data_IF_924839108826
#
_entry.id   IF_924839108826
#
_cell.length_a   1.000
_cell.length_b   1.000
_cell.length_c   1.000
_cell.angle_alpha   90.00
_cell.angle_beta   90.00
_cell.angle_gamma   90.00
#
_symmetry.space_group_name_H-M   'P 1'
#
loop_
_entity.id
_entity.type
_entity.pdbx_description
1 polymer ?
#
# COMPACT_ATOMS: atom_id res chain seq x y z
N UNK A 1 38.76 -3.72 -13.39
CA UNK A 1 39.51 -5.06 -14.02
C UNK A 1 37.92 -5.75 -14.77
N UNK A 2 38.38 -5.59 -15.89
CA UNK A 2 37.71 -6.05 -16.95
C UNK A 2 36.42 -7.32 -16.66
N UNK A 3 35.26 -6.96 -16.71
CA UNK A 3 34.47 -8.18 -16.42
C UNK A 3 33.99 -9.37 -17.78
N UNK A 4 34.11 -10.34 -17.55
CA UNK A 4 33.43 -11.10 -18.22
C UNK A 4 31.74 -10.93 -18.98
N UNK A 5 32.02 -10.93 -20.49
CA UNK A 5 31.05 -10.58 -21.18
C UNK A 5 30.14 -11.77 -21.86
N UNK A 6 28.56 -11.60 -22.16
CA UNK A 6 27.79 -12.20 -22.77
C UNK A 6 28.28 -12.52 -24.07
N UNK A 7 28.09 -13.73 -24.19
CA UNK A 7 29.13 -14.59 -25.58
C UNK A 7 28.13 -14.07 -26.66
N UNK A 8 28.44 -14.12 -27.88
CA UNK A 8 27.54 -13.55 -29.04
C UNK A 8 26.35 -14.38 -29.07
N UNK A 9 25.79 -15.76 -28.20
CA UNK A 9 24.70 -16.33 -28.53
C UNK A 9 23.79 -15.59 -27.14
N UNK A 10 23.96 -15.37 -26.43
CA UNK A 10 23.87 -14.73 -25.00
C UNK A 10 22.80 -16.09 -24.36
N UNK A 11 23.87 -17.10 -24.74
CA UNK A 11 23.69 -18.17 -23.56
C UNK A 11 24.69 -18.69 -22.51
N UNK A 12 26.18 -17.56 -22.41
CA UNK A 12 26.91 -17.86 -21.50
C UNK A 12 28.02 -16.28 -21.85
N UNK A 13 28.83 -16.69 -20.45
CA UNK A 13 29.73 -15.50 -20.93
C UNK A 13 31.17 -16.00 -20.83
N UNK A 14 31.72 -15.09 -22.04
CA UNK A 14 33.43 -15.18 -22.16
C UNK A 14 34.47 -14.29 -21.87
N UNK A 15 35.55 -14.73 -21.47
CA UNK A 15 36.49 -13.64 -21.14
C UNK A 15 37.31 -14.22 -21.72
N UNK A 16 38.19 -12.87 -22.62
CA UNK A 16 39.24 -13.27 -23.34
C UNK A 16 38.80 -13.69 -24.76
N UNK A 17 37.34 -13.98 -24.97
CA UNK A 17 37.02 -14.94 -26.57
C UNK A 17 36.78 -16.49 -26.10
N UNK A 18 37.05 -16.90 -24.67
CA UNK A 18 36.79 -17.91 -24.72
C UNK A 18 35.44 -18.59 -23.30
N UNK A 19 34.50 -19.05 -23.31
CA UNK A 19 33.91 -19.49 -22.26
C UNK A 19 34.16 -19.60 -21.06
N UNK A 20 34.08 -19.07 -19.95
CA UNK A 20 34.24 -19.53 -18.43
C UNK A 20 33.92 -20.46 -17.99
N UNK A 21 32.75 -20.88 -18.27
CA UNK A 21 32.34 -22.07 -17.41
C UNK A 21 31.13 -22.96 -19.03
N UNK A 22 31.05 -24.21 -18.97
CA UNK A 22 30.47 -24.82 -19.88
C UNK A 22 28.78 -25.29 -19.62
N UNK A 23 28.19 -25.16 -18.33
CA UNK A 23 26.33 -24.91 -18.70
C UNK A 23 26.42 -23.44 -19.66
N UNK A 24 25.17 -23.51 -20.45
CA UNK A 24 24.31 -22.68 -21.36
C UNK A 24 22.91 -22.62 -20.41
N UNK A 25 22.59 -21.08 -20.78
CA UNK A 25 21.19 -20.69 -20.39
C UNK A 25 20.22 -20.55 -21.41
N UNK A 26 19.32 -19.95 -21.32
CA UNK A 26 18.15 -19.50 -22.18
C UNK A 26 18.90 -17.81 -22.64
N UNK A 27 19.74 -16.93 -21.49
CA UNK A 27 19.59 -15.94 -21.51
C UNK A 27 20.52 -15.35 -20.49
N UNK A 28 21.85 -14.92 -21.01
CA UNK A 28 22.76 -13.91 -19.84
C UNK A 28 22.42 -12.86 -19.89
N UNK A 29 22.25 -12.15 -18.92
CA UNK A 29 22.76 -10.34 -18.35
C UNK A 29 23.96 -10.28 -17.67
N UNK A 30 24.73 -9.25 -18.29
CA UNK A 30 25.90 -9.08 -17.92
C UNK A 30 26.41 -8.87 -17.04
N UNK A 31 28.02 -9.67 -16.36
CA UNK A 31 28.45 -9.35 -14.76
C UNK A 31 28.29 -8.07 -14.73
N UNK A 32 27.62 -7.79 -13.25
CA UNK A 32 28.04 -6.53 -12.79
C UNK A 32 28.39 -7.13 -11.40
N UNK A 33 29.29 -5.53 -10.85
CA UNK A 33 29.89 -5.79 -9.58
C UNK A 33 28.39 -6.15 -8.37
N UNK A 34 28.57 -7.04 -7.14
CA UNK A 34 30.14 -7.52 -6.80
C UNK A 34 30.32 -8.60 -7.69
N UNK A 35 29.86 -9.34 -8.75
CA UNK A 35 30.55 -10.12 -9.98
C UNK A 35 29.43 -11.30 -10.18
N UNK A 36 28.27 -10.72 -10.25
CA UNK A 36 27.01 -11.45 -10.43
C UNK A 36 26.35 -11.06 -11.61
N UNK A 37 26.00 -12.19 -12.16
CA UNK A 37 24.86 -12.04 -13.40
C UNK A 37 23.75 -12.59 -13.88
N UNK A 38 22.44 -12.12 -13.76
CA UNK A 38 21.40 -12.68 -13.92
C UNK A 38 21.34 -13.51 -15.10
N UNK A 39 20.33 -15.18 -15.44
CA UNK A 39 20.56 -15.37 -16.19
C UNK A 39 19.09 -15.98 -16.56
N UNK A 40 18.33 -16.74 -17.16
CA UNK A 40 17.16 -17.49 -17.32
C UNK A 40 17.76 -18.69 -17.81
N UNK A 41 17.27 -19.67 -17.64
CA UNK A 41 16.84 -21.14 -17.96
C UNK A 41 15.27 -21.70 -17.53
N UNK A 42 15.13 -22.89 -17.94
CA UNK A 42 13.80 -23.79 -17.52
C UNK A 42 13.52 -23.56 -16.41
N UNK A 43 14.02 -22.97 -15.11
CA UNK A 43 13.68 -23.35 -13.84
C UNK A 43 13.58 -21.90 -13.65
N UNK A 44 13.62 -20.82 -14.27
CA UNK A 44 13.30 -19.78 -14.02
C UNK A 44 14.64 -18.68 -14.08
N UNK A 45 14.40 -17.43 -13.56
CA UNK A 45 15.50 -16.02 -13.29
C UNK A 45 15.95 -16.24 -11.90
N UNK A 46 17.28 -16.25 -12.13
CA UNK A 46 18.29 -16.04 -10.94
C UNK A 46 19.32 -15.35 -11.10
N UNK A 47 20.53 -15.38 -10.17
CA UNK A 47 22.14 -14.45 -10.59
C UNK A 47 22.82 -15.59 -10.18
N UNK A 48 23.75 -16.10 -11.04
CA UNK A 48 24.80 -16.96 -10.67
C UNK A 48 26.10 -16.34 -10.70
N UNK A 49 27.84 -16.99 -10.23
CA UNK A 49 29.06 -16.43 -9.90
C UNK A 49 29.79 -16.59 -11.24
N UNK A 50 30.90 -16.42 -10.92
CA UNK A 50 31.81 -16.78 -12.39
C UNK A 50 32.43 -18.25 -12.71
N UNK A 51 31.47 -18.84 -11.99
CA UNK A 51 31.32 -20.53 -11.87
C UNK A 51 30.16 -20.72 -13.06
N UNK A 52 29.55 -20.11 -13.15
CA UNK A 52 28.11 -20.11 -13.67
C UNK A 52 26.99 -21.75 -12.63
N UNK A 53 27.93 -21.18 -11.57
CA UNK A 53 26.36 -21.50 -9.96
C UNK A 53 25.66 -20.88 -9.63
N UNK A 54 24.24 -20.78 -9.64
CA UNK A 54 23.83 -20.03 -8.43
C UNK A 54 23.87 -19.62 -7.41
N UNK A 55 23.61 -18.66 -6.96
CA UNK A 55 24.24 -17.87 -5.66
C UNK A 55 22.93 -18.07 -4.39
N UNK A 56 21.76 -18.32 -5.29
CA UNK A 56 21.05 -19.25 -4.15
C UNK A 56 19.77 -19.97 -5.06
N UNK A 57 18.96 -20.64 -4.05
CA UNK A 57 18.27 -21.78 -4.59
C UNK A 57 16.90 -21.10 -5.68
N UNK A 58 16.33 -19.99 -4.65
CA UNK A 58 14.83 -19.29 -5.45
C UNK A 58 15.10 -19.17 -6.79
N UNK A 59 13.86 -19.19 -7.59
CA UNK A 59 13.70 -19.05 -8.87
C UNK A 59 12.65 -17.82 -9.18
N UNK A 60 12.87 -16.56 -9.63
CA UNK A 60 11.90 -15.97 -10.43
C UNK A 60 11.42 -16.01 -11.44
N UNK A 61 10.18 -14.99 -11.68
CA UNK A 61 9.93 -14.76 -13.23
C UNK A 61 10.90 -13.78 -14.04
N UNK A 62 11.02 -13.10 -13.16
CA UNK A 62 12.45 -11.90 -13.75
C UNK A 62 13.14 -12.04 -12.92
N UNK A 63 14.58 -11.55 -13.26
CA UNK A 63 15.25 -10.80 -12.54
C UNK A 63 15.86 -9.98 -13.13
N UNK A 64 16.62 -8.45 -11.89
CA UNK A 64 17.20 -7.51 -13.10
C UNK A 64 19.07 -7.35 -12.49
N UNK A 65 19.32 -6.38 -13.07
CA UNK A 65 21.07 -6.90 -12.94
C UNK A 65 21.03 -5.98 -11.36
N UNK A 66 22.33 -6.57 -10.88
CA UNK A 66 22.90 -6.07 -9.51
C UNK A 66 23.55 -4.52 -9.94
N UNK A 67 23.10 -3.43 -9.00
CA UNK A 67 22.90 -2.48 -8.86
C UNK A 67 23.28 -2.33 -7.19
N UNK A 68 24.49 -1.14 -7.05
CA UNK A 68 24.64 -0.63 -5.60
C UNK A 68 24.70 -2.31 -4.76
N UNK A 69 24.98 -3.27 -5.38
CA UNK A 69 25.10 -4.41 -4.14
C UNK A 69 24.08 -5.10 -3.86
N UNK A 70 22.46 -4.44 -4.71
CA UNK A 70 20.99 -5.29 -4.49
C UNK A 70 20.73 -5.23 -6.17
N UNK A 71 19.69 -6.56 -5.90
CA UNK A 71 18.71 -6.68 -7.28
C UNK A 71 17.49 -6.99 -7.22
N UNK A 72 16.49 -6.24 -8.07
CA UNK A 72 15.47 -6.47 -8.23
C UNK A 72 14.98 -7.60 -9.05
N UNK A 73 13.91 -8.62 -8.08
CA UNK A 73 13.46 -9.67 -8.57
C UNK A 73 11.28 -9.58 -8.44
N UNK A 74 11.24 -10.32 -9.74
CA UNK A 74 9.73 -10.44 -9.84
C UNK A 74 9.75 -11.57 -9.79
N UNK A 75 8.55 -12.14 -8.54
CA UNK A 75 7.81 -13.37 -8.48
C UNK A 75 7.06 -13.89 -9.40
N UNK A 76 6.38 -15.34 -9.48
CA UNK A 76 5.66 -15.87 -10.36
C UNK A 76 4.06 -14.91 -10.19
N UNK A 77 4.03 -14.83 -8.85
CA UNK A 77 2.68 -14.20 -8.55
C UNK A 77 2.53 -12.28 -9.12
N UNK A 78 3.67 -11.48 -9.44
CA UNK A 78 3.84 -10.46 -10.55
C UNK A 78 4.69 -9.35 -9.44
N UNK A 79 4.41 -9.69 -8.06
CA UNK A 79 4.64 -8.69 -6.99
C UNK A 79 6.51 -8.63 -7.55
N UNK A 80 7.14 -7.39 -7.16
CA UNK A 80 8.85 -7.29 -7.05
C UNK A 80 8.75 -6.71 -5.76
N UNK A 81 10.50 -7.21 -5.48
CA UNK A 81 11.17 -6.81 -4.41
C UNK A 81 12.23 -6.77 -4.45
N UNK A 82 13.27 -6.58 -3.62
CA UNK A 82 14.98 -6.42 -3.79
C UNK A 82 15.14 -7.43 -3.08
N UNK A 83 16.56 -7.90 -3.27
CA UNK A 83 17.22 -9.06 -2.79
C UNK A 83 19.02 -8.59 -2.46
N UNK A 84 19.64 -9.18 -1.76
CA UNK A 84 21.28 -8.65 -1.52
C UNK A 84 22.21 -9.43 -2.52
N UNK A 85 23.10 -9.61 -2.58
CA UNK A 85 24.45 -10.13 -3.24
C UNK A 85 23.84 -11.58 -2.66
N UNK A 86 23.58 -11.93 -1.96
CA UNK A 86 23.18 -13.73 -1.01
C UNK A 86 21.82 -14.11 -1.20
N UNK A 87 20.84 -13.73 -2.39
CA UNK A 87 19.53 -14.05 -2.19
C UNK A 87 19.14 -13.31 -1.28
N UNK A 88 19.06 -12.67 -0.33
CA UNK A 88 18.29 -12.74 0.78
C UNK A 88 17.53 -11.26 0.63
N UNK A 89 16.02 -11.29 1.00
CA UNK A 89 15.81 -10.32 0.81
C UNK A 89 15.26 -8.85 1.48
N UNK A 90 15.36 -7.82 1.46
CA UNK A 90 15.79 -5.93 1.91
C UNK A 90 14.42 -5.81 1.88
N UNK A 91 14.01 -5.54 3.61
CA UNK A 91 12.77 -5.10 3.75
C UNK A 91 11.36 -6.46 3.61
N UNK A 92 10.39 -5.92 4.26
CA UNK A 92 9.44 -7.00 4.11
C UNK A 92 8.24 -6.88 3.22
N UNK A 93 8.05 -5.91 2.59
CA UNK A 93 7.15 -5.17 1.50
C UNK A 93 7.29 -5.33 -0.03
N UNK A 94 6.28 -6.02 -0.25
CA UNK A 94 6.31 -6.51 -2.05
C UNK A 94 5.24 -5.22 -2.48
N UNK A 95 6.55 -4.85 -3.95
CA UNK A 95 5.95 -3.88 -4.79
C UNK A 95 4.98 -4.21 -5.85
N UNK A 96 4.53 -3.17 -6.38
CA UNK A 96 3.62 -3.06 -7.63
C UNK A 96 4.68 -3.16 -8.45
N UNK A 97 6.03 -2.77 -8.42
CA UNK A 97 6.87 -2.06 -9.53
C UNK A 97 8.00 -1.76 -8.79
N UNK A 98 9.27 -2.14 -9.04
CA UNK A 98 10.72 -1.68 -8.42
C UNK A 98 11.58 -1.67 -9.13
N UNK A 99 12.51 -0.30 -9.01
CA UNK A 99 13.70 -0.05 -10.29
C UNK A 99 14.82 -0.57 -9.59
N UNK A 100 15.59 -0.85 -10.27
CA UNK A 100 17.26 -1.28 -9.73
C UNK A 100 17.51 -0.33 -9.04
N UNK A 101 18.55 -0.24 -7.87
CA UNK A 101 19.27 0.60 -7.51
C UNK A 101 19.97 1.72 -8.49
N UNK A 102 20.12 3.43 -7.96
CA UNK A 102 20.89 3.99 -8.50
C UNK A 102 21.66 5.43 -8.03
N UNK A 103 22.59 5.81 -7.91
CA UNK A 103 23.24 6.80 -6.68
C UNK A 103 22.40 5.94 -5.18
N UNK A 104 22.51 5.12 -4.89
CA UNK A 104 21.86 4.40 -3.69
C UNK A 104 20.72 4.38 -3.29
N UNK A 105 19.86 4.82 -4.16
CA UNK A 105 18.39 4.75 -4.24
C UNK A 105 17.47 3.98 -5.34
N UNK A 106 16.23 3.80 -4.83
CA UNK A 106 15.54 2.96 -5.93
C UNK A 106 13.81 3.12 -5.75
N UNK A 107 13.66 3.70 -7.04
CA UNK A 107 11.78 4.24 -6.98
C UNK A 107 11.51 2.80 -7.10
N UNK A 108 10.21 2.74 -5.53
CA UNK A 108 9.26 1.91 -5.43
C UNK A 108 7.55 2.23 -5.81
N UNK A 109 6.98 1.55 -6.04
CA UNK A 109 5.16 1.70 -6.46
C UNK A 109 4.58 0.62 -5.45
N UNK A 110 4.14 0.98 -4.66
CA UNK A 110 2.78 0.23 -3.56
C UNK A 110 1.46 0.71 -3.93
N UNK A 111 0.72 -0.45 -4.48
CA UNK A 111 -0.79 -0.87 -3.92
C UNK A 111 -1.35 0.51 -3.37
N UNK A 112 -2.02 1.16 -3.84
CA UNK A 112 -3.04 2.78 -3.06
C UNK A 112 -1.78 3.57 -2.04
N UNK A 113 -0.38 3.39 -2.19
CA UNK A 113 0.40 4.72 -1.87
C UNK A 113 0.79 5.27 -3.13
N UNK A 114 1.34 5.23 -4.37
CA UNK A 114 2.05 5.50 -5.64
C UNK A 114 3.70 5.15 -5.26
N UNK A 115 3.91 6.08 -5.63
CA UNK A 115 6.04 6.28 -5.68
C UNK A 115 6.37 6.41 -4.22
N UNK A 116 7.97 6.26 -4.23
CA UNK A 116 8.47 6.74 -3.25
C UNK A 116 10.17 6.46 -3.09
N UNK A 117 10.81 6.68 -3.28
CA UNK A 117 12.06 6.16 -3.08
C UNK A 117 12.67 5.42 -1.35
N UNK A 118 13.47 4.60 -1.86
CA UNK A 118 13.87 3.80 -0.46
C UNK A 118 15.51 3.78 -0.84
N UNK A 119 16.28 3.60 0.56
CA UNK A 119 17.81 3.40 0.50
C UNK A 119 17.48 1.57 0.09
N UNK A 120 19.45 1.41 -0.22
CA UNK A 120 19.90 0.05 -0.12
C UNK A 120 19.29 -0.93 1.46
N UNK A 121 19.08 -0.34 2.18
CA UNK A 121 18.30 -1.50 3.58
C UNK A 121 16.82 -1.03 3.41
N UNK A 122 16.16 -1.05 2.12
CA UNK A 122 14.50 -1.07 2.06
C UNK A 122 13.88 0.22 2.97
N UNK A 123 14.60 1.19 3.19
CA UNK A 123 13.41 2.24 4.00
C UNK A 123 13.19 2.89 3.24
N UNK A 124 12.45 4.01 3.60
CA UNK A 124 11.75 5.39 2.80
C UNK A 124 13.50 6.11 3.23
N UNK A 125 13.27 6.72 1.93
CA UNK A 125 14.38 7.89 1.96
C UNK A 125 14.13 9.23 2.63
N UNK A 126 12.79 9.64 2.73
CA UNK A 126 12.02 10.64 3.25
C UNK A 126 10.46 9.54 3.28
N UNK A 127 9.72 10.81 3.99
CA UNK A 127 8.46 9.67 4.56
C UNK A 127 7.05 9.79 3.54
N UNK A 128 7.62 10.69 2.41
CA UNK A 128 6.26 10.85 1.53
C UNK A 128 5.79 10.23 0.00
N UNK A 129 5.14 9.66 -0.24
CA UNK A 129 4.66 9.17 -1.01
C UNK A 129 4.29 9.91 -2.49
N UNK A 130 4.55 9.55 -3.98
CA UNK A 130 4.12 10.80 -4.45
C UNK A 130 3.07 9.78 -6.17
N UNK A 131 2.33 10.63 -7.18
CA UNK A 131 1.62 9.46 -7.73
C UNK A 131 2.43 8.64 -8.76
N UNK A 132 3.89 9.53 -9.37
CA UNK A 132 4.73 8.91 -9.82
C UNK A 132 6.30 9.75 -9.57
N UNK A 133 6.99 8.83 -9.42
CA UNK A 133 8.55 9.24 -9.30
C UNK A 133 9.79 8.91 -10.39
N UNK A 134 10.50 9.44 -10.63
CA UNK A 134 11.91 9.14 -11.18
C UNK A 134 13.15 8.97 -10.23
N UNK A 135 14.07 8.18 -10.88
CA UNK A 135 15.21 8.11 -9.99
C UNK A 135 15.99 9.02 -9.85
N UNK A 136 16.79 9.21 -8.55
CA UNK A 136 17.57 10.33 -8.18
C UNK A 136 19.11 10.36 -9.90
N UNK A 137 19.28 11.71 -10.04
CA UNK A 137 20.55 11.95 -11.11
C UNK A 137 20.69 13.04 -10.28
N UNK A 138 21.82 12.97 -9.94
CA UNK A 138 22.76 14.09 -9.50
C UNK A 138 22.48 15.22 -8.11
N UNK A 139 21.69 13.76 -7.26
CA UNK A 139 21.06 14.80 -6.09
C UNK A 139 19.61 15.20 -6.29
N UNK A 140 18.91 15.17 -7.53
CA UNK A 140 17.27 15.69 -7.49
C UNK A 140 16.67 14.41 -8.32
N UNK A 141 15.75 14.57 -8.33
CA UNK A 141 14.10 13.85 -8.46
C UNK A 141 13.12 14.42 -9.36
N UNK A 142 12.48 14.08 -10.06
CA UNK A 142 11.07 14.44 -11.04
C UNK A 142 10.49 13.67 -10.30
N UNK A 143 8.89 13.93 -9.36
CA UNK A 143 8.10 13.56 -9.24
C UNK A 143 6.89 14.06 -9.20
N UNK A 144 5.57 13.53 -9.06
CA UNK A 144 4.08 13.92 -9.22
C UNK A 144 3.31 14.13 -8.05
N UNK A 145 2.83 15.14 -7.81
CA UNK A 145 1.96 15.52 -6.25
C UNK A 145 0.56 15.89 -7.38
N UNK A 146 -0.36 16.32 -6.24
CA UNK A 146 -1.81 17.03 -7.09
C UNK A 146 -1.36 18.51 -8.13
N UNK A 147 -0.76 19.00 -7.16
CA UNK A 147 -0.57 19.98 -8.37
C UNK A 147 0.11 20.19 -9.47
N UNK A 148 0.78 18.92 -9.70
CA UNK A 148 1.37 18.18 -10.80
C UNK A 148 2.58 17.86 -10.42
N UNK A 149 3.86 18.27 -11.69
CA UNK A 149 5.26 17.76 -11.60
C UNK A 149 6.09 18.57 -10.70
N UNK A 150 7.27 18.17 -9.80
CA UNK A 150 7.52 18.98 -9.38
C UNK A 150 8.89 17.91 -9.16
N UNK A 151 10.08 18.97 -8.73
CA UNK A 151 11.29 18.73 -8.84
C UNK A 151 11.95 18.33 -7.11
N UNK A 152 12.14 17.29 -6.88
CA UNK A 152 12.87 17.17 -4.99
C UNK A 152 14.19 17.07 -5.12
N UNK A 153 14.73 17.28 -3.68
CA UNK A 153 16.04 16.68 -3.24
C UNK A 153 16.19 15.64 -2.72
N UNK A 154 17.41 14.99 -2.15
CA UNK A 154 17.23 13.58 -1.56
C UNK A 154 16.58 13.92 0.05
N UNK A 155 16.40 14.98 0.23
CA UNK A 155 15.89 14.86 1.71
C UNK A 155 14.46 14.92 1.14
N UNK A 156 13.62 15.21 0.18
CA UNK A 156 12.10 15.42 0.13
C UNK A 156 11.91 16.78 -0.21
N UNK A 157 12.74 17.86 -0.14
CA UNK A 157 12.38 19.42 -0.14
C UNK A 157 12.33 19.80 -1.60
N UNK A 158 10.44 19.84 -1.83
CA UNK A 158 10.54 20.71 -3.45
C UNK A 158 11.80 21.64 -3.48
N UNK A 159 12.52 21.56 -5.02
CA UNK A 159 13.49 23.25 -5.50
C UNK A 159 12.25 23.70 -5.98
N UNK A 160 11.47 23.12 -7.03
CA UNK A 160 10.89 23.45 -8.38
C UNK A 160 9.66 22.84 -8.89
N UNK A 161 8.34 23.61 -8.99
CA UNK A 161 7.57 23.21 -9.99
C UNK A 161 8.31 22.76 -11.56
N UNK A 162 7.78 21.82 -12.33
CA UNK A 162 8.37 21.52 -13.61
C UNK A 162 7.30 20.60 -14.55
N UNK A 163 7.12 20.90 -15.69
CA UNK A 163 6.26 20.10 -16.63
C UNK A 163 6.36 18.35 -16.41
N UNK A 164 5.33 17.84 -16.64
CA UNK A 164 5.30 16.35 -17.21
C UNK A 164 6.68 15.89 -18.45
N UNK A 165 7.23 15.21 -17.65
CA UNK A 165 8.29 14.03 -18.48
C UNK A 165 7.41 13.48 -19.99
N UNK A 166 8.42 13.68 -21.08
CA UNK A 166 7.84 12.89 -22.10
C UNK A 166 7.29 11.92 -22.35
N UNK A 167 8.03 10.68 -21.66
CA UNK A 167 7.83 9.37 -21.17
C UNK A 167 7.18 9.04 -19.72
N UNK A 168 5.72 8.63 -20.24
CA UNK A 168 5.12 8.06 -19.18
C UNK A 168 6.21 7.00 -18.69
N UNK A 169 5.62 6.92 -17.25
CA UNK A 169 5.74 5.84 -16.70
C UNK A 169 4.73 4.49 -16.58
N UNK A 170 5.83 3.19 -16.48
CA UNK A 170 5.27 2.03 -16.69
C UNK A 170 4.22 1.29 -16.40
N UNK A 171 4.13 2.16 -15.43
CA UNK A 171 2.79 1.79 -14.27
C UNK A 171 2.17 2.71 -13.63
N UNK A 172 2.10 4.15 -13.88
CA UNK A 172 1.36 5.61 -13.72
C UNK A 172 0.09 5.05 -14.14
N UNK A 173 -0.77 4.28 -14.69
CA UNK A 173 -2.18 3.92 -14.52
C UNK A 173 -2.19 2.54 -13.97
N UNK A 174 -1.37 1.84 -13.38
CA UNK A 174 -1.76 0.56 -12.92
C UNK A 174 -1.91 0.85 -11.27
N UNK A 175 -1.47 1.43 -10.59
CA UNK A 175 -1.49 2.40 -9.48
C UNK A 175 -3.25 3.10 -9.13
N UNK A 176 -3.92 1.61 -8.45
CA UNK A 176 -5.11 1.95 -7.69
C UNK A 176 -4.74 3.20 -6.87
N UNK A 177 -5.48 4.57 -7.08
CA UNK A 177 -5.19 5.64 -6.10
C UNK A 177 -6.91 6.07 -5.55
N UNK A 178 -6.91 5.01 -4.66
CA UNK A 178 -8.57 5.29 -4.13
C UNK A 178 -8.34 6.19 -2.77
N UNK A 179 -8.88 7.35 -3.76
CA UNK A 179 -8.91 8.51 -3.13
C UNK A 179 -10.11 9.34 -4.27
N UNK A 180 -9.69 9.45 -5.43
CA UNK A 180 -10.66 10.03 -6.31
C UNK A 180 -11.35 8.93 -6.81
N UNK A 181 -10.78 7.36 -6.77
CA UNK A 181 -11.84 6.66 -7.57
C UNK A 181 -12.23 5.92 -6.44
N UNK A 182 -12.31 5.91 -5.50
CA UNK A 182 -13.61 4.75 -4.98
C UNK A 182 -14.40 4.33 -5.37
N UNK A 183 -14.90 3.20 -5.26
CA UNK A 183 -16.36 2.58 -6.10
C UNK A 183 -16.83 3.20 -5.21
N UNK A 184 -17.14 3.52 -3.80
CA UNK A 184 -18.00 3.43 -2.74
C UNK A 184 -19.41 4.54 -3.31
N UNK A 185 -18.99 5.64 -3.93
CA UNK A 185 -20.17 6.97 -4.23
C UNK A 185 -21.03 5.75 -5.51
N UNK A 186 -20.14 5.13 -6.34
CA UNK A 186 -20.91 4.49 -7.51
C UNK A 186 -21.66 3.34 -7.26
N UNK A 187 -21.45 2.64 -6.51
CA UNK A 187 -22.09 1.58 -6.03
C UNK A 187 -23.26 1.89 -4.96
N UNK A 188 -22.95 3.00 -4.26
CA UNK A 188 -24.37 3.48 -3.41
C UNK A 188 -25.46 4.06 -4.21
N UNK A 189 -24.94 4.73 -5.81
CA UNK A 189 -26.16 5.09 -6.57
C UNK A 189 -26.30 3.73 -7.32
N UNK A 190 -25.57 2.61 -7.35
CA UNK A 190 -26.20 1.70 -8.44
C UNK A 190 -27.04 0.78 -7.64
N UNK A 191 -26.73 0.94 -6.57
CA UNK A 191 -27.52 -0.10 -5.45
C UNK A 191 -28.70 0.40 -5.06
N UNK A 192 -30.17 -0.78 -4.97
CA UNK A 192 -31.11 -0.45 -4.18
C UNK A 192 -30.97 -1.16 -2.88
N UNK A 193 -31.64 0.24 -1.86
CA UNK A 193 -31.28 0.08 -0.77
C UNK A 193 -31.84 0.95 0.48
N UNK A 194 -32.48 0.65 1.54
CA UNK A 194 -33.53 1.32 2.50
C UNK A 194 -32.42 2.47 3.55
N UNK A 195 -31.09 2.09 3.80
CA UNK A 195 -30.48 2.36 4.61
C UNK A 195 -29.18 2.50 4.28
N UNK A 196 -27.47 3.01 4.24
CA UNK A 196 -26.10 2.65 3.68
C UNK A 196 -25.73 2.98 5.02
N UNK A 197 -24.33 1.85 5.23
CA UNK A 197 -23.92 2.35 6.32
C UNK A 197 -22.13 2.41 5.20
N UNK A 198 -21.44 3.24 5.55
CA UNK A 198 -19.85 3.40 4.72
C UNK A 198 -18.85 3.24 5.92
N UNK A 199 -18.55 1.94 6.37
CA UNK A 199 -17.28 2.03 6.88
C UNK A 199 -15.71 2.75 6.55
N UNK A 200 -15.05 3.21 6.43
CA UNK A 200 -13.95 3.67 5.61
C UNK A 200 -12.79 3.93 6.65
N UNK A 201 -11.48 3.89 5.82
CA UNK A 201 -10.16 3.95 6.65
C UNK A 201 -10.55 5.73 5.97
N UNK A 202 -9.86 6.25 7.21
CA UNK A 202 -9.12 7.66 6.96
C UNK A 202 -8.86 7.94 6.04
N UNK A 203 -8.72 9.61 5.61
CA UNK A 203 -7.77 9.66 4.16
C UNK A 203 -6.38 9.42 4.66
N UNK A 204 -5.53 10.04 2.82
CA UNK A 204 -4.18 9.92 3.15
C UNK A 204 -3.41 10.79 3.95
N UNK A 205 -2.85 10.79 5.22
CA UNK A 205 -1.83 10.90 6.18
C UNK A 205 -0.48 11.50 5.75
N UNK A 206 -0.23 12.54 6.60
CA UNK A 206 1.42 12.55 6.49
C UNK A 206 2.17 11.32 7.02
N UNK A 207 3.16 10.51 6.67
CA UNK A 207 4.03 9.48 6.78
C UNK A 207 4.61 10.00 8.85
N UNK A 208 4.42 8.50 9.16
CA UNK A 208 5.32 8.43 10.15
C UNK A 208 6.76 8.81 10.01
N UNK A 209 7.42 10.06 10.73
CA UNK A 209 8.83 10.12 11.17
C UNK A 209 9.54 9.30 12.00
N UNK A 210 10.58 8.81 12.14
CA UNK A 210 10.82 8.52 13.48
C UNK A 210 10.67 9.51 14.85
N UNK A 211 10.26 9.86 15.95
CA UNK A 211 10.55 10.14 17.05
C UNK A 211 9.09 11.10 16.81
N UNK A 212 8.53 11.30 15.76
CA UNK A 212 6.58 12.50 15.96
C UNK A 212 5.88 11.35 16.41
N UNK A 213 5.22 11.97 17.51
CA UNK A 213 3.63 11.51 18.09
C UNK A 213 2.82 11.20 17.00
N UNK A 214 2.23 9.89 16.81
CA UNK A 214 1.93 9.51 15.64
C UNK A 214 0.18 9.81 15.65
N UNK A 215 -0.37 10.60 17.00
CA UNK A 215 -2.00 10.60 17.01
C UNK A 215 -1.58 12.30 16.57
N UNK A 216 -1.01 12.94 16.32
CA UNK A 216 -1.27 14.45 15.65
C UNK A 216 -0.78 14.70 14.31
N UNK A 217 -0.91 13.44 13.16
CA UNK A 217 -0.50 13.28 11.91
C UNK A 217 -1.40 14.08 11.34
N UNK A 218 -1.34 14.89 10.12
CA UNK A 218 -2.26 16.06 9.53
C UNK A 218 -2.56 14.79 8.52
N UNK A 219 -3.85 14.93 7.88
CA UNK A 219 -4.14 14.28 6.10
C UNK A 219 -3.14 15.41 5.42
N UNK A 220 -2.14 14.51 4.61
CA UNK A 220 -2.24 15.18 3.27
C UNK A 220 -2.78 16.24 2.68
N UNK A 221 -2.70 17.33 1.76
CA UNK A 221 -3.65 17.64 0.92
C UNK A 221 -4.03 16.51 -0.14
N UNK A 222 -3.26 15.87 -0.69
CA UNK A 222 -3.80 14.97 -1.33
C UNK A 222 -4.98 13.88 -0.12
N UNK A 223 -4.80 13.49 0.85
CA UNK A 223 -6.29 12.91 1.51
C UNK A 223 -6.85 14.10 1.84
N UNK A 224 -7.06 15.48 2.02
CA UNK A 224 -7.98 16.32 1.89
C UNK A 224 -8.64 16.41 1.00
N UNK A 225 -8.26 16.67 -0.17
CA UNK A 225 -9.15 16.65 -1.54
C UNK A 225 -9.61 15.77 -1.90
N UNK A 226 -9.24 14.12 -1.55
CA UNK A 226 -9.56 13.11 -1.81
C UNK A 226 -10.84 13.08 -0.58
N UNK A 227 -11.00 12.85 0.28
CA UNK A 227 -11.94 13.24 1.33
C UNK A 227 -13.15 14.00 0.91
N UNK A 228 -13.02 15.31 0.54
CA UNK A 228 -13.67 16.29 -0.11
C UNK A 228 -14.67 15.60 -1.59
N UNK A 229 -13.89 15.03 -2.62
CA UNK A 229 -14.18 14.93 -3.62
C UNK A 229 -15.43 13.31 -3.41
N UNK A 230 -14.27 12.48 -2.53
CA UNK A 230 -15.43 11.45 -1.49
C UNK A 230 -17.15 11.87 -1.44
N UNK A 231 -16.68 13.08 -0.64
CA UNK A 231 -18.32 13.63 -0.18
C UNK A 231 -18.93 14.25 -1.92
N UNK A 232 -18.66 14.92 -2.61
CA UNK A 232 -19.31 15.36 -3.72
C UNK A 232 -19.72 14.06 -4.06
N UNK A 233 -19.51 13.21 -4.47
CA UNK A 233 -19.63 11.74 -5.49
C UNK A 233 -20.50 11.28 -4.55
N UNK A 234 -21.12 11.29 -3.57
CA UNK A 234 -21.74 9.98 -2.72
C UNK A 234 -23.52 10.71 -2.97
N UNK A 235 -24.01 11.88 -3.97
CA UNK A 235 -25.20 12.20 -4.75
C UNK A 235 -26.16 12.91 -4.08
N UNK A 236 -27.67 12.84 -3.84
CA UNK A 236 -28.14 13.93 -2.84
C UNK A 236 -28.94 12.94 -2.14
N UNK A 237 -28.56 11.87 -1.36
CA UNK A 237 -29.19 11.27 -0.41
C UNK A 237 -28.77 12.06 1.12
N UNK A 238 -29.30 11.89 2.01
CA UNK A 238 -29.10 12.69 3.00
C UNK A 238 -27.80 12.04 3.62
N UNK A 239 -26.66 12.72 4.05
CA UNK A 239 -25.15 12.05 4.87
C UNK A 239 -25.55 12.31 6.34
N UNK A 240 -24.77 11.38 6.95
CA UNK A 240 -24.40 11.98 8.48
C UNK A 240 -23.28 11.40 8.50
N UNK A 241 -22.33 11.46 9.40
CA UNK A 241 -20.63 10.98 9.47
C UNK A 241 -20.63 10.89 10.46
N UNK A 242 -19.69 9.64 10.84
CA UNK A 242 -19.15 9.74 12.55
C UNK A 242 -17.23 9.14 12.66
N UNK A 243 -16.94 9.62 13.60
CA UNK A 243 -15.34 8.71 12.88
C UNK A 243 -14.66 8.52 14.65
N UNK A 244 -13.44 7.61 14.20
CA UNK A 244 -12.70 7.32 15.59
C UNK A 244 -12.18 8.96 16.06
N UNK A 245 -11.88 8.92 17.17
CA UNK A 245 -11.57 10.62 17.71
C UNK A 245 -9.97 10.60 17.61
N UNK A 246 -9.63 10.05 16.90
CA UNK A 246 -8.25 10.43 16.18
C UNK A 246 -8.39 12.08 15.00
N UNK A 247 -7.56 12.76 15.72
CA UNK A 247 -7.56 13.90 14.26
C UNK A 247 -8.04 13.60 12.76
N UNK A 248 -7.03 12.65 12.63
CA UNK A 248 -6.97 12.05 11.33
C UNK A 248 -8.33 11.52 10.63
N UNK A 249 -9.00 11.28 11.56
CA UNK A 249 -10.31 10.51 11.01
C UNK A 249 -11.25 11.86 10.94
N UNK A 250 -11.15 12.38 12.05
CA UNK A 250 -12.31 13.21 12.25
C UNK A 250 -12.16 14.40 11.03
N UNK A 251 -10.83 14.70 10.74
CA UNK A 251 -10.97 15.78 9.64
C UNK A 251 -11.38 15.49 8.34
N UNK A 252 -11.31 13.56 8.17
CA UNK A 252 -11.61 12.81 7.11
C UNK A 252 -13.04 13.24 6.89
N UNK A 253 -13.77 12.52 7.72
CA UNK A 253 -14.81 13.08 8.33
C UNK A 253 -15.75 14.53 7.87
N UNK A 254 -14.89 15.29 8.41
CA UNK A 254 -15.49 16.74 8.20
C UNK A 254 -15.20 16.99 7.07
N UNK A 255 -14.45 16.34 6.45
CA UNK A 255 -14.20 17.00 4.50
C UNK A 255 -15.03 16.59 4.06
N UNK A 256 -15.41 15.20 4.41
CA UNK A 256 -16.60 14.51 3.46
C UNK A 256 -17.52 15.20 3.51
N UNK A 257 -18.21 15.69 4.42
CA UNK A 257 -19.30 15.97 5.20
C UNK A 257 -19.33 17.66 4.36
N UNK A 258 -18.25 18.24 4.21
CA UNK A 258 -18.12 19.57 3.46
C UNK A 258 -18.46 19.06 2.18
N UNK A 259 -17.84 18.02 1.26
CA UNK A 259 -17.95 17.95 -0.15
C UNK A 259 -19.08 17.40 -0.40
N UNK A 260 -20.15 17.30 0.73
CA UNK A 260 -22.06 17.78 0.45
C UNK A 260 -22.68 19.21 0.76
N UNK A 261 -21.68 19.49 0.75
CA UNK A 261 -21.74 21.11 0.88
C UNK A 261 -22.44 20.78 2.43
N UNK A 262 -22.21 20.49 3.29
CA UNK A 262 -22.98 20.36 4.92
C UNK A 262 -21.66 21.20 5.50
N UNK A 263 -22.29 22.00 6.61
CA UNK A 263 -21.09 22.45 7.56
C UNK A 263 -22.07 21.90 8.95
N UNK A 264 -21.67 20.45 8.88
CA UNK A 264 -22.07 20.08 9.91
C UNK A 264 -20.96 19.24 10.33
N UNK A 265 -20.27 19.12 11.74
CA UNK A 265 -19.32 18.71 12.23
C UNK A 265 -19.95 17.02 12.74
N UNK A 266 -18.70 15.80 12.37
CA UNK A 266 -19.00 14.45 12.49
C UNK A 266 -18.92 14.34 14.12
N UNK A 267 -19.38 13.07 14.98
CA UNK A 267 -19.61 12.73 15.90
C UNK A 267 -18.25 11.86 16.13
N UNK A 268 -17.53 12.14 17.10
CA UNK A 268 -16.96 11.03 17.62
C UNK A 268 -17.30 9.99 18.09
N UNK A 269 -16.43 9.33 17.91
CA UNK A 269 -17.20 7.85 18.30
C UNK A 269 -15.77 6.80 18.62
N UNK A 270 -15.61 6.47 20.02
CA UNK A 270 -14.62 5.49 20.55
C UNK A 270 -14.75 4.14 19.45
N UNK A 271 -15.65 3.58 19.62
CA UNK A 271 -16.49 2.45 18.81
C UNK A 271 -15.22 2.38 17.21
N UNK A 272 -15.36 3.35 16.72
CA UNK A 272 -14.35 3.40 15.59
C UNK A 272 -12.78 3.16 15.89
N UNK A 273 -12.80 3.49 17.04
CA UNK A 273 -11.15 3.52 17.33
C UNK A 273 -10.77 4.41 18.29
N UNK A 274 -9.74 3.51 18.98
CA UNK A 274 -9.61 4.08 20.68
C UNK A 274 -10.29 4.10 22.21
N UNK A 275 -10.64 2.89 22.53
CA UNK A 275 -10.02 1.96 22.98
C UNK A 275 -10.70 0.51 21.79
N UNK A 276 -11.70 1.31 21.01
CA UNK A 276 -12.80 0.84 19.85
C UNK A 276 -13.14 -0.38 20.17
N UNK A 277 -14.39 -0.93 19.37
CA UNK A 277 -14.87 -2.17 19.21
C UNK A 277 -13.47 -3.22 19.77
N UNK A 278 -12.54 -3.25 19.12
CA UNK A 278 -11.53 -4.14 19.44
C UNK A 278 -10.86 -4.35 20.50
N UNK A 279 -9.82 -3.13 21.24
CA UNK A 279 -9.34 -3.12 22.48
C UNK A 279 -10.52 -3.34 23.54
N UNK A 280 -9.58 -3.52 24.64
CA UNK A 280 -10.29 -3.39 26.26
C UNK A 280 -8.84 -2.83 26.94
N UNK A 281 -7.57 -3.23 26.58
CA UNK A 281 -6.89 -2.97 27.58
C UNK A 281 -5.58 -2.23 26.36
N UNK A 282 -5.67 -0.69 25.91
CA UNK A 282 -4.61 -0.22 25.37
C UNK A 282 -3.42 -0.18 25.83
N UNK A 283 -2.69 -0.23 26.86
CA UNK A 283 -1.25 -0.32 27.46
C UNK A 283 -1.22 -1.55 26.92
N UNK A 284 -1.27 -3.20 27.50
CA UNK A 284 -1.15 -3.98 27.20
C UNK A 284 -0.83 -4.08 25.24
N UNK A 285 -1.95 -3.61 24.52
CA UNK A 285 -1.71 -3.91 23.13
C UNK A 285 -0.64 -2.76 22.63
N UNK A 286 -0.12 -1.66 22.93
CA UNK A 286 1.04 -0.35 22.89
C UNK A 286 2.55 -1.31 22.74
N UNK A 287 2.05 -1.75 24.17
CA UNK A 287 3.24 -2.83 24.06
C UNK A 287 3.80 -3.88 22.66
N UNK A 288 2.71 -4.23 22.23
CA UNK A 288 3.04 -5.23 21.16
C UNK A 288 2.72 -4.50 19.50
N UNK A 289 2.51 -3.39 19.61
CA UNK A 289 2.68 -2.42 18.43
C UNK A 289 3.88 -2.18 18.14
N UNK A 290 4.23 -1.88 19.31
CA UNK A 290 5.81 -1.04 19.38
C UNK A 290 6.69 -1.85 18.69
N UNK A 291 6.34 -3.00 19.25
CA UNK A 291 7.20 -4.46 18.74
C UNK A 291 7.30 -4.73 17.13
N UNK A 292 6.30 -4.75 16.54
CA UNK A 292 5.90 -5.33 15.50
C UNK A 292 5.12 -4.28 14.48
N UNK A 293 5.67 -4.55 12.83
CA UNK A 293 4.76 -3.67 12.68
C UNK A 293 3.02 -4.20 12.24
N UNK A 294 2.40 -3.01 12.41
CA UNK A 294 0.62 -2.63 13.00
C UNK A 294 0.21 -3.82 11.46
N UNK A 295 0.55 -4.00 10.50
CA UNK A 295 -0.03 -4.81 9.57
C UNK A 295 0.21 -6.71 9.96
N UNK A 296 1.13 -6.49 10.56
CA UNK A 296 1.80 -8.11 11.46
C UNK A 296 0.96 -8.35 12.60
N UNK A 297 0.67 -7.56 13.27
CA UNK A 297 -0.14 -7.62 13.87
C UNK A 297 -1.56 -7.74 13.92
N UNK A 298 -2.28 -7.01 12.90
CA UNK A 298 -3.35 -7.24 12.99
C UNK A 298 -3.64 -9.07 12.20
N UNK A 299 -2.58 -8.62 11.15
CA UNK A 299 -2.77 -10.21 10.34
C UNK A 299 -2.82 -11.13 11.49
N UNK A 300 -1.88 -11.05 12.31
CA UNK A 300 -1.99 -12.29 13.36
C UNK A 300 -3.15 -12.40 14.32
N UNK A 301 -3.78 -11.33 14.26
CA UNK A 301 -4.95 -11.42 15.28
C UNK A 301 -5.84 -11.27 14.26
N UNK A 302 -6.56 -11.78 12.56
CA UNK A 302 -7.30 -12.01 11.92
C UNK A 302 -7.33 -13.89 12.23
N UNK A 303 -5.93 -13.99 11.99
CA UNK A 303 -5.42 -15.72 12.28
C UNK A 303 -5.86 -16.59 13.08
N UNK A 304 -5.38 -15.77 14.62
CA UNK A 304 -5.51 -16.65 15.80
C UNK A 304 -6.93 -15.92 16.22
N UNK A 305 -7.55 -15.12 15.66
CA UNK A 305 -8.76 -14.63 16.35
C UNK A 305 -8.26 -13.84 18.06
N UNK A 306 -7.37 -14.17 18.81
CA UNK A 306 -6.99 -13.68 19.31
C UNK A 306 -5.85 -12.69 19.40
N UNK A 307 -5.80 -11.74 20.16
CA UNK A 307 -4.71 -10.68 20.65
C UNK A 307 -4.30 -10.09 21.69
N UNK A 308 -3.05 -9.79 22.83
CA UNK A 308 -3.25 -9.55 24.01
C UNK A 308 -4.16 -8.20 23.88
N UNK A 309 -4.75 -7.99 24.88
CA UNK A 309 -5.08 -6.33 25.01
C UNK A 309 -6.58 -6.27 24.57
N UNK A 310 -6.80 -7.33 23.25
CA UNK A 310 -8.19 -7.13 21.70
C UNK A 310 -9.21 -8.49 22.78
N UNK A 311 -10.37 -8.11 22.53
CA UNK A 311 -11.33 -8.82 22.89
C UNK A 311 -10.90 -9.85 21.47
N UNK A 312 -12.22 -11.17 21.84
CA UNK A 312 -12.02 -11.96 20.45
C UNK A 312 -12.27 -11.46 19.34
N UNK A 313 -11.86 -11.66 17.95
CA UNK A 313 -12.35 -10.91 16.88
C UNK A 313 -13.08 -10.71 16.63
N UNK A 314 -14.57 -12.41 16.72
CA UNK A 314 -15.67 -12.20 16.24
C UNK A 314 -16.48 -11.10 17.47
N UNK A 315 -15.99 -11.29 19.09
CA UNK A 315 -16.86 -10.09 19.65
C UNK A 315 -16.78 -8.78 19.30
N UNK A 316 -15.29 -8.78 19.01
CA UNK A 316 -14.76 -6.99 18.17
C UNK A 316 -15.89 -6.70 17.04
N UNK A 317 -15.80 -7.77 16.12
CA UNK A 317 -16.72 -7.45 14.90
C UNK A 317 -18.43 -7.61 15.09
N UNK A 318 -18.57 -8.56 15.71
CA UNK A 318 -19.95 -7.98 16.75
C UNK A 318 -20.60 -6.27 17.36
N UNK A 319 -19.19 -6.26 18.31
CA UNK A 319 -19.60 -4.77 18.85
C UNK A 319 -19.78 -4.33 17.21
N UNK A 320 -18.61 -3.75 16.47
CA UNK A 320 -18.83 -2.59 16.09
C UNK A 320 -20.11 -2.78 14.56
N UNK A 321 -20.18 -4.19 14.48
CA UNK A 321 -21.13 -4.35 13.38
C UNK A 321 -22.68 -3.47 13.99
N UNK A 322 -22.99 -3.68 15.43
CA UNK A 322 -23.86 -3.27 16.09
C UNK A 322 -24.13 -1.86 16.25
N UNK A 323 -22.69 -0.91 16.47
CA UNK A 323 -22.69 0.29 15.86
C UNK A 323 -22.92 0.84 15.11
N UNK A 324 -22.52 0.17 13.40
CA UNK A 324 -22.42 0.72 12.28
C UNK A 324 -24.34 0.60 12.25
N UNK A 325 -25.06 -0.47 12.44
CA UNK A 325 -25.84 -0.84 12.35
C UNK A 325 -26.98 0.06 13.04
N UNK A 326 -26.78 0.35 14.17
CA UNK A 326 -27.21 1.68 14.64
C UNK A 326 -27.31 3.24 14.39
N UNK A 327 -26.06 3.25 13.34
CA UNK A 327 -26.13 4.43 12.81
C UNK A 327 -27.09 4.99 11.54
N UNK A 328 -27.41 3.52 11.18
CA UNK A 328 -28.41 3.43 9.93
C UNK A 328 -29.92 4.56 10.18
N UNK A 329 -29.94 5.08 9.13
CA UNK A 329 -31.05 5.69 8.96
C UNK A 329 -31.62 5.88 7.82
N UNK A 330 -33.36 6.01 7.73
CA UNK A 330 -33.86 5.54 6.33
C UNK A 330 -33.61 6.27 5.26
N UNK A 331 -33.66 5.74 3.91
CA UNK A 331 -33.02 6.79 2.86
C UNK A 331 -32.00 7.35 2.63
N UNK A 332 -31.25 7.42 3.68
CA UNK A 332 -30.03 8.19 3.75
C UNK A 332 -28.21 7.34 3.88
N UNK A 333 -27.55 8.15 4.00
CA UNK A 333 -26.14 6.91 4.28
C UNK A 333 -25.02 7.62 5.86
N UNK A 334 -24.90 6.80 6.63
CA UNK A 334 -24.18 6.89 7.28
C UNK A 334 -22.87 6.82 6.82
N UNK A 335 -21.79 7.91 6.89
CA UNK A 335 -20.59 7.68 6.85
C UNK A 335 -19.74 7.74 8.17
N UNK A 336 -19.09 5.90 8.26
CA UNK A 336 -18.26 6.01 9.35
C UNK A 336 -16.55 6.04 9.33
N UNK A 337 -15.48 6.59 9.59
CA UNK A 337 -14.72 6.73 9.24
C UNK A 337 -13.41 5.84 10.51
N UNK A 338 -12.58 4.75 10.14
CA UNK A 338 -12.07 4.47 11.41
C UNK A 338 -10.29 3.87 10.60
N UNK A 339 -10.03 3.38 11.28
CA UNK A 339 -8.35 2.82 10.75
C UNK A 339 -8.30 1.48 9.83
N UNK A 340 -7.44 1.31 9.25
CA UNK A 340 -7.30 0.36 8.48
C UNK A 340 -7.12 -1.05 9.36
N UNK A 341 -6.90 -1.30 10.22
CA UNK A 341 -6.95 -2.76 10.98
C UNK A 341 -8.21 -3.00 11.24
N UNK A 342 -8.68 -1.93 12.07
CA UNK A 342 -10.45 -2.37 12.03
C UNK A 342 -11.09 -2.73 10.83
N UNK A 343 -11.20 -2.26 10.01
CA UNK A 343 -11.84 -2.39 8.56
C UNK A 343 -11.09 -3.87 8.20
N UNK A 344 -9.86 -3.82 8.11
CA UNK A 344 -9.38 -5.24 7.82
C UNK A 344 -9.84 -6.57 8.54
N UNK A 345 -9.92 -6.32 9.90
CA UNK A 345 -10.39 -7.30 11.08
C UNK A 345 -12.11 -7.76 10.88
N UNK A 346 -12.69 -6.58 10.81
CA UNK A 346 -14.19 -6.45 10.49
C UNK A 346 -14.26 -7.39 8.92
N UNK A 347 -13.97 -6.46 8.37
CA UNK A 347 -13.98 -7.66 6.87
C UNK A 347 -13.93 -8.76 6.42
N UNK A 348 -12.59 -9.31 6.95
CA UNK A 348 -11.95 -10.59 7.32
C UNK A 348 -12.59 -11.38 7.45
N UNK A 349 -13.31 -11.22 9.24
CA UNK A 349 -14.08 -11.60 9.77
C UNK A 349 -15.31 -12.44 9.35
N UNK A 350 -16.07 -11.13 8.60
CA UNK A 350 -17.73 -11.14 7.84
C UNK A 350 -17.40 -11.90 6.44
N UNK A 351 -16.53 -12.05 6.07
CA UNK A 351 -16.57 -12.07 4.15
C UNK A 351 -15.30 -13.48 4.28
N UNK A 352 -14.73 -13.85 5.23
CA UNK A 352 -13.14 -14.36 4.91
C UNK A 352 -11.89 -13.96 4.06
N UNK A 353 -12.15 -12.70 3.16
CA UNK A 353 -11.32 -12.34 2.86
C UNK A 353 -9.67 -11.95 3.56
N UNK A 354 -8.69 -12.43 2.56
CA UNK A 354 -7.90 -12.29 2.94
C UNK A 354 -6.59 -10.88 2.61
N UNK A 355 -6.04 -10.78 3.68
CA UNK A 355 -5.72 -8.84 3.90
C UNK A 355 -3.83 -9.48 3.71
N UNK A 356 -3.26 -10.29 3.79
CA UNK A 356 -2.26 -10.80 3.30
C UNK A 356 -1.01 -9.76 2.80
N UNK A 357 -1.55 -10.17 1.14
CA UNK A 357 -0.80 -9.75 -0.10
C UNK A 357 -2.03 -7.90 -0.37
N UNK A 358 -2.96 -7.85 0.09
CA UNK A 358 -3.88 -6.76 -0.76
C UNK A 358 -4.56 -5.90 0.27
N UNK A 359 -3.85 -4.92 1.26
CA UNK A 359 -4.11 -4.41 2.41
C UNK A 359 -4.61 -2.84 1.82
N UNK A 360 -5.82 -2.78 2.57
CA UNK A 360 -6.80 -1.28 2.63
C UNK A 360 -5.93 -0.15 2.59
N UNK A 361 -6.60 0.36 1.34
CA UNK A 361 -6.10 1.96 1.03
C UNK A 361 -6.58 2.98 1.76
N UNK A 362 -6.03 4.15 1.66
CA UNK A 362 -6.61 5.36 1.97
C UNK A 362 -7.88 5.48 1.12
N UNK A 363 -9.13 5.70 1.99
CA UNK A 363 -10.73 6.11 1.96
C UNK A 363 -11.58 4.25 1.31
N UNK A 364 -10.23 3.65 1.49
CA UNK A 364 -10.87 1.95 0.80
C UNK A 364 -11.79 1.72 2.01
N UNK A 365 -13.15 0.95 2.01
CA UNK A 365 -13.84 0.67 2.99
C UNK A 365 -14.98 -0.49 2.10
N UNK A 366 -16.04 -0.47 3.04
CA UNK A 366 -16.92 -1.50 2.58
C UNK A 366 -18.71 -0.70 3.19
N UNK A 367 -19.63 -1.25 2.68
CA UNK A 367 -20.83 -0.58 2.71
C UNK A 367 -21.61 -1.89 3.13
N UNK A 368 -22.33 -1.27 4.31
CA UNK A 368 -23.36 -2.34 4.72
C UNK A 368 -24.93 -1.54 4.69
N UNK A 369 -25.54 -2.52 3.40
CA UNK A 369 -26.61 -2.07 3.01
C UNK A 369 -27.96 -2.53 3.74
N UNK A 370 -28.94 -1.95 3.99
CA UNK A 370 -30.01 -2.50 4.26
C UNK A 370 -31.07 -2.50 3.24
N UNK A 371 -31.22 -3.84 2.72
CA UNK A 371 -32.69 -3.82 1.74
C UNK A 371 -33.99 -4.39 2.58
N UNK A 372 -34.69 -4.05 3.10
CA UNK A 372 -35.95 -4.08 3.76
C UNK A 372 -35.36 -4.47 5.34
N UNK A 373 -35.66 -5.86 5.85
CA UNK A 373 -35.19 -5.99 7.05
C UNK A 373 -33.39 -6.96 6.83
N UNK A 374 -33.18 -7.05 5.73
CA UNK A 374 -31.82 -7.68 5.71
C UNK A 374 -30.33 -7.16 5.61
N UNK A 375 -29.39 -7.15 5.87
CA UNK A 375 -28.02 -7.15 6.01
C UNK A 375 -27.19 -7.27 4.97
N UNK A 376 -26.32 -6.39 4.41
CA UNK A 376 -25.40 -7.06 3.14
C UNK A 376 -24.28 -6.40 3.39
N UNK A 377 -23.28 -6.72 3.49
CA UNK A 377 -21.77 -6.08 3.32
C UNK A 377 -21.43 -6.18 1.82
N UNK A 378 -21.08 -5.11 1.56
CA UNK A 378 -20.06 -5.11 0.20
C UNK A 378 -18.84 -4.95 0.30
N UNK A 379 -17.86 -5.58 -0.23
CA UNK A 379 -16.74 -5.47 -0.05
C UNK A 379 -15.69 -5.76 -1.46
N UNK A 380 -14.97 -4.61 -2.19
CA UNK A 380 -14.27 -5.13 -3.50
C UNK A 380 -15.20 -6.10 -4.76
N UNK A 381 -16.81 -5.27 -5.18
CA UNK A 381 -17.56 -5.87 -5.75
C UNK A 381 -18.21 -7.00 -5.48
N UNK A 382 -17.49 -7.96 -4.26
CA UNK A 382 -18.49 -9.14 -3.84
C UNK A 382 -19.80 -8.40 -2.46
N UNK A 383 -21.02 -8.60 -2.52
CA UNK A 383 -22.22 -8.99 -1.68
C UNK A 383 -21.88 -10.53 -0.67
N UNK A 384 -22.37 -10.09 0.35
CA UNK A 384 -22.00 -11.16 1.17
C UNK A 384 -23.29 -10.69 2.40
N UNK A 385 -24.65 -11.75 2.58
CA UNK A 385 -25.03 -11.46 3.35
C UNK A 385 -25.18 -11.96 5.23
N UNK A 386 -25.26 -10.25 6.04
CA UNK A 386 -25.04 -10.99 7.17
C UNK A 386 -26.19 -11.16 7.82
#
# INVERSE_FOLDING_TARGET
MDLPVPGPDGTYHEFSGAPIYEKRFKIVGPFRFPGLAAVFDESGAYHIDFSGSPVYEERYSWVGDYADDCAVVKTAGGDYYHINEEGKRIGHNNYLYAEEFSEGTAVIYRRNYGATHITTGGEMLYGDWYFDARGFRNGEALVRDEEGWLVIDTTGQEIRRADPPDEEYPVSGTVRFIGEESPIPIILKMTEWDAAVVLVRHAEREPFIKGEPGSQKKLTTRGERAALTFGERLGARSVKASASPMFRCMHTAELILAGRGLDEKPEANDSLGEPGAYIFDDELTRGFYVKNPTKTVTLQYIRTGTLPGHYPIREGTERLLAFLKSTAFQDGISVCVTHDVFLAAFVSTLTGYDFTDDWTGFLDGCILFRKKETWYLWWRGKETKL
#
